data_IF_958839476966
#
_entry.id   IF_958839476966
#
_cell.length_a   1.000
_cell.length_b   1.000
_cell.length_c   1.000
_cell.angle_alpha   90.00
_cell.angle_beta   90.00
_cell.angle_gamma   90.00
#
_symmetry.space_group_name_H-M   'P 1'
#
loop_
_entity.id
_entity.type
_entity.pdbx_description
1 polymer ?
#
# COMPACT_ATOMS: atom_id res chain seq x y z
N UNK A 1 -62.99 6.50 25.35
CA UNK A 1 -62.48 6.80 26.48
C UNK A 1 -61.59 8.12 26.43
N UNK A 2 -61.47 9.03 26.54
CA UNK A 2 -61.66 9.71 28.05
C UNK A 2 -60.49 10.14 28.85
N UNK A 3 -59.48 10.53 29.27
CA UNK A 3 -59.91 12.13 29.73
C UNK A 3 -58.06 12.99 29.38
N UNK A 4 -57.81 13.05 29.54
CA UNK A 4 -57.28 14.77 29.12
C UNK A 4 -56.56 15.22 30.94
N UNK A 5 -55.33 16.39 30.71
CA UNK A 5 -55.16 17.32 31.17
C UNK A 5 -53.95 17.15 32.06
N UNK A 6 -52.57 18.20 32.27
CA UNK A 6 -53.24 19.89 32.38
C UNK A 6 -51.59 20.19 32.30
N UNK A 7 -51.06 21.53 31.57
CA UNK A 7 -50.97 22.89 31.57
C UNK A 7 -50.99 22.94 32.56
N UNK A 8 -49.89 24.19 32.81
CA UNK A 8 -49.36 25.49 32.20
C UNK A 8 -48.73 26.67 32.96
N UNK A 9 -47.44 27.16 32.33
CA UNK A 9 -47.59 28.68 33.00
C UNK A 9 -46.65 28.85 34.44
N UNK A 10 -46.10 29.77 34.34
CA UNK A 10 -45.84 31.29 33.34
C UNK A 10 -45.14 32.02 34.45
N UNK A 11 -44.35 32.87 34.17
CA UNK A 11 -44.07 34.69 34.09
C UNK A 11 -43.35 34.96 35.63
N UNK A 12 -42.90 35.80 35.73
CA UNK A 12 -42.74 37.58 35.14
C UNK A 12 -41.60 38.25 36.28
N UNK A 13 -41.01 39.08 35.89
CA UNK A 13 -40.54 40.32 36.33
C UNK A 13 -39.22 40.19 37.74
N UNK A 14 -38.19 41.25 36.75
CA UNK A 14 -37.60 42.23 37.99
C UNK A 14 -38.30 43.22 39.14
N UNK A 15 -37.71 43.99 40.08
CA UNK A 15 -36.58 44.54 39.87
C UNK A 15 -36.08 44.68 41.31
N UNK A 16 -35.12 45.93 40.82
CA UNK A 16 -33.87 46.67 42.24
C UNK A 16 -35.00 47.45 43.19
N UNK A 17 -34.16 47.44 44.51
CA UNK A 17 -33.68 48.51 44.89
C UNK A 17 -33.42 48.46 46.27
N UNK A 18 -32.35 49.74 45.80
CA UNK A 18 -31.27 50.68 47.29
C UNK A 18 -32.02 50.43 48.81
N UNK A 19 -30.61 50.38 49.22
CA UNK A 19 -31.15 50.96 51.04
C UNK A 19 -29.55 52.38 51.29
N UNK A 20 -29.68 52.90 51.56
CA UNK A 20 -29.29 54.27 52.32
C UNK A 20 -28.45 53.94 53.75
N UNK A 21 -27.34 54.83 53.58
CA UNK A 21 -27.74 55.59 55.54
C UNK A 21 -26.25 56.38 55.38
N UNK A 22 -26.21 57.47 55.36
CA UNK A 22 -25.68 58.48 55.57
C UNK A 22 -24.45 57.92 57.05
N UNK A 23 -23.27 58.82 56.91
CA UNK A 23 -23.54 60.26 58.14
C UNK A 23 -22.10 61.38 57.77
N UNK A 24 -22.06 62.36 57.95
CA UNK A 24 -21.11 63.22 58.20
C UNK A 24 -20.51 63.84 58.97
N UNK A 25 -19.12 63.65 59.41
CA UNK A 25 -18.40 64.43 60.37
C UNK A 25 -17.01 65.25 59.91
N UNK A 26 -17.19 66.64 60.16
CA UNK A 26 -16.48 67.51 60.05
C UNK A 26 -15.33 67.61 60.96
N UNK A 27 -13.85 67.99 60.18
CA UNK A 27 -12.94 68.38 61.42
C UNK A 27 -11.27 68.38 60.15
N UNK A 28 -10.87 70.33 59.89
CA UNK A 28 -9.96 70.90 59.41
C UNK A 28 -8.92 70.06 58.85
N UNK A 29 -8.13 71.17 58.23
CA UNK A 29 -6.83 71.22 57.18
C UNK A 29 -6.09 71.32 57.88
N UNK A 30 -4.76 70.27 57.97
CA UNK A 30 -3.27 70.21 57.47
C UNK A 30 -2.52 69.51 56.72
N UNK A 31 -1.35 69.76 56.26
CA UNK A 31 -1.02 69.14 54.53
C UNK A 31 0.09 68.60 54.61
N UNK A 32 0.24 67.80 53.18
CA UNK A 32 1.24 67.40 52.66
C UNK A 32 1.48 65.70 53.44
N UNK A 33 1.26 65.17 51.93
CA UNK A 33 2.51 64.06 51.25
C UNK A 33 2.39 63.10 50.11
N UNK A 34 2.72 63.94 49.57
CA UNK A 34 3.01 62.76 48.10
C UNK A 34 2.79 61.32 47.71
N UNK A 35 1.99 60.57 46.90
CA UNK A 35 2.51 59.26 46.31
C UNK A 35 1.71 59.68 45.30
N UNK A 36 1.27 59.58 43.91
CA UNK A 36 1.10 59.37 42.68
C UNK A 36 1.55 57.95 42.40
N UNK A 37 1.04 56.78 42.38
CA UNK A 37 1.64 55.64 41.98
C UNK A 37 0.58 55.31 40.71
N UNK A 38 1.63 55.97 39.82
CA UNK A 38 1.45 55.55 38.25
C UNK A 38 2.10 54.47 38.25
N UNK A 39 1.06 52.60 38.39
CA UNK A 39 1.35 51.59 37.32
C UNK A 39 1.84 51.50 36.37
N UNK A 40 3.66 51.70 36.85
CA UNK A 40 4.13 51.32 35.21
C UNK A 40 3.79 50.29 34.65
N UNK A 41 3.09 50.29 33.63
CA UNK A 41 3.15 48.49 32.86
C UNK A 41 3.97 48.89 31.62
N UNK A 42 4.80 48.01 32.18
CA UNK A 42 6.80 47.25 31.47
C UNK A 42 6.38 46.69 30.25
N UNK A 43 6.52 47.76 29.51
CA UNK A 43 6.28 47.36 27.90
C UNK A 43 7.63 46.76 27.46
N UNK A 44 7.74 45.23 27.58
CA UNK A 44 9.15 44.86 27.16
C UNK A 44 9.69 45.17 25.70
N UNK A 45 10.01 46.04 25.45
CA UNK A 45 10.89 46.42 24.60
C UNK A 45 11.62 45.23 23.55
N UNK A 46 11.12 44.63 22.54
CA UNK A 46 11.21 43.74 21.51
C UNK A 46 12.96 44.17 21.19
N UNK A 47 13.93 44.03 21.38
CA UNK A 47 14.74 44.53 20.68
C UNK A 47 14.89 44.19 19.27
N UNK A 48 14.34 45.16 18.18
CA UNK A 48 14.75 45.11 16.86
C UNK A 48 16.07 44.81 16.83
N UNK A 49 16.55 43.61 16.63
CA UNK A 49 17.73 43.68 16.48
C UNK A 49 17.92 43.16 14.63
N UNK A 50 18.95 44.11 14.43
CA UNK A 50 19.18 44.18 12.52
C UNK A 50 19.32 42.49 12.50
N UNK A 51 18.06 42.48 11.44
CA UNK A 51 17.74 41.11 10.93
C UNK A 51 18.24 40.75 9.44
N UNK A 52 19.30 40.06 9.49
CA UNK A 52 19.99 40.24 8.49
C UNK A 52 19.42 39.13 7.30
N UNK A 53 19.21 39.95 6.38
CA UNK A 53 18.20 39.12 5.06
C UNK A 53 19.07 38.34 4.84
N UNK A 54 20.35 38.11 4.93
CA UNK A 54 20.96 37.04 4.36
C UNK A 54 20.84 36.02 4.96
N UNK A 55 20.32 35.84 6.66
CA UNK A 55 20.78 34.94 7.39
C UNK A 55 19.23 34.11 7.20
N UNK A 56 18.26 35.17 6.60
CA UNK A 56 16.69 34.55 6.39
C UNK A 56 16.28 33.30 4.96
N UNK A 57 17.58 34.41 3.91
CA UNK A 57 17.73 33.85 2.90
C UNK A 57 18.21 32.23 3.32
N UNK A 58 19.19 32.54 4.08
CA UNK A 58 19.87 30.71 3.93
C UNK A 58 18.67 29.91 5.29
N UNK A 59 17.96 30.35 6.13
CA UNK A 59 16.89 29.61 6.55
C UNK A 59 16.20 28.67 5.45
N UNK A 60 15.50 29.82 4.67
CA UNK A 60 14.64 29.54 3.38
C UNK A 60 14.90 28.29 2.90
N UNK A 61 15.94 28.59 2.53
CA UNK A 61 17.14 27.39 1.48
C UNK A 61 17.07 26.21 1.89
N UNK A 62 17.38 26.50 3.69
CA UNK A 62 17.75 24.80 4.38
C UNK A 62 16.39 23.99 4.50
N UNK A 63 15.34 25.25 4.41
CA UNK A 63 14.18 24.74 5.12
C UNK A 63 13.47 24.23 3.84
N UNK A 64 13.56 24.53 2.42
CA UNK A 64 13.61 23.77 1.00
C UNK A 64 13.87 22.79 0.42
N UNK A 65 15.29 22.78 1.18
CA UNK A 65 16.37 21.71 0.84
C UNK A 65 15.51 20.44 1.43
N UNK A 66 15.46 20.59 3.03
CA UNK A 66 14.99 19.61 3.46
C UNK A 66 13.63 19.07 3.35
N UNK A 67 12.46 19.99 3.26
CA UNK A 67 11.58 19.53 2.51
C UNK A 67 11.33 19.21 1.23
N UNK A 68 12.10 19.27 0.02
CA UNK A 68 12.44 18.49 -1.02
C UNK A 68 13.20 17.27 -0.88
N UNK A 69 14.23 17.62 0.35
CA UNK A 69 15.07 15.75 0.22
C UNK A 69 13.93 14.73 0.75
N UNK A 70 13.22 15.17 1.88
CA UNK A 70 12.08 14.10 2.80
C UNK A 70 11.10 13.97 1.49
N UNK A 71 10.43 15.18 0.98
CA UNK A 71 9.67 14.89 -0.69
C UNK A 71 10.22 14.03 -1.01
N UNK A 72 11.51 13.66 -1.62
CA UNK A 72 12.37 13.03 -2.86
C UNK A 72 12.31 11.37 -1.93
N UNK A 73 12.69 11.38 -0.35
CA UNK A 73 12.50 10.50 0.17
C UNK A 73 11.32 9.58 0.17
N UNK A 74 10.69 10.78 0.68
CA UNK A 74 9.13 10.03 0.60
C UNK A 74 8.40 9.57 -0.53
N UNK A 75 8.97 10.22 -1.88
CA UNK A 75 8.44 9.96 -2.95
C UNK A 75 8.60 8.45 -3.89
N UNK A 76 10.43 8.26 -3.23
CA UNK A 76 11.11 6.57 -3.52
C UNK A 76 10.17 5.75 -2.81
N UNK A 77 9.33 5.95 -1.69
CA UNK A 77 9.29 5.08 -1.05
C UNK A 77 7.66 5.15 -1.13
N UNK A 78 6.99 5.74 -2.02
CA UNK A 78 5.39 5.70 -2.13
C UNK A 78 5.21 4.25 -2.27
N UNK A 79 4.08 3.48 -1.26
CA UNK A 79 3.82 2.71 -1.76
C UNK A 79 2.80 2.68 -2.86
N UNK A 80 3.00 1.23 -3.83
CA UNK A 80 2.16 1.14 -4.78
C UNK A 80 0.61 1.08 -4.07
N UNK A 81 -0.55 2.68 -4.94
CA UNK A 81 -1.50 2.84 -4.57
C UNK A 81 -2.08 1.29 -4.04
N UNK A 82 -2.51 0.68 -3.04
CA UNK A 82 -3.68 -0.05 -2.54
C UNK A 82 -4.84 0.16 -3.20
N UNK A 83 -4.94 -0.44 -4.26
CA UNK A 83 -6.06 -0.28 -5.10
C UNK A 83 -6.77 -1.09 -5.32
N UNK A 84 -6.15 -2.75 -4.64
CA UNK A 84 -6.85 -3.26 -4.58
C UNK A 84 -6.45 -4.82 -3.40
N UNK A 85 -7.52 -5.12 -2.36
CA UNK A 85 -7.22 -6.03 -1.83
C UNK A 85 -6.23 -7.19 -2.33
N UNK A 86 -5.50 -7.74 -1.88
CA UNK A 86 -4.68 -8.98 -2.39
C UNK A 86 -5.00 -10.21 -1.34
N UNK A 87 -5.71 -11.20 -2.70
CA UNK A 87 -6.29 -12.37 -2.13
C UNK A 87 -5.53 -13.58 -2.85
N UNK A 88 -5.10 -13.85 -1.28
CA UNK A 88 -4.02 -14.99 -0.99
C UNK A 88 -4.71 -16.43 -0.83
N UNK A 89 -4.76 -17.52 -1.49
CA UNK A 89 -4.67 -18.77 -1.18
C UNK A 89 -3.77 -19.78 -0.79
N UNK A 90 -3.53 -19.96 0.31
CA UNK A 90 -2.44 -20.77 1.28
C UNK A 90 -1.94 -22.08 0.35
N UNK A 91 -0.84 -22.72 0.28
CA UNK A 91 -0.73 -23.78 -0.15
C UNK A 91 -1.73 -25.09 0.51
N UNK A 92 -1.73 -25.14 2.03
CA UNK A 92 -2.76 -25.97 2.22
C UNK A 92 -3.93 -26.10 2.16
N UNK A 93 -4.56 -24.47 1.74
CA UNK A 93 -5.79 -24.58 1.34
C UNK A 93 -6.62 -24.72 -0.16
N UNK A 94 -5.86 -25.05 -1.16
CA UNK A 94 -5.97 -25.58 -2.29
C UNK A 94 -5.30 -27.45 -2.37
N UNK A 95 -5.14 -27.41 -1.13
CA UNK A 95 -4.98 -29.58 -1.02
C UNK A 95 -3.72 -29.90 -0.90
N UNK A 96 -2.59 -28.69 -1.05
CA UNK A 96 -1.34 -29.61 -0.88
C UNK A 96 -0.50 -29.51 0.48
N UNK A 97 0.19 -30.37 1.20
CA UNK A 97 0.33 -30.08 1.90
C UNK A 97 2.31 -30.21 2.57
N UNK A 98 2.96 -31.01 1.51
CA UNK A 98 4.29 -31.44 1.15
C UNK A 98 5.07 -29.84 1.45
N UNK A 99 6.32 -29.30 2.15
CA UNK A 99 6.98 -28.39 1.76
C UNK A 99 6.85 -28.02 0.41
N UNK A 100 7.44 -26.97 -0.17
CA UNK A 100 7.99 -26.75 -1.41
C UNK A 100 9.12 -27.11 -1.75
N UNK A 101 8.95 -27.53 -2.93
CA UNK A 101 10.52 -28.10 -3.34
C UNK A 101 11.49 -27.16 -3.76
N UNK A 102 12.88 -27.00 -3.33
CA UNK A 102 13.77 -26.02 -3.88
C UNK A 102 14.70 -25.76 -2.85
N UNK A 103 15.61 -24.68 -3.25
CA UNK A 103 16.04 -23.66 -2.50
C UNK A 103 15.55 -22.72 -1.28
N UNK A 104 15.42 -22.67 -0.19
CA UNK A 104 15.03 -20.98 0.70
C UNK A 104 15.55 -19.70 0.38
N UNK A 105 14.72 -19.13 -0.05
CA UNK A 105 15.08 -17.93 -0.42
C UNK A 105 15.16 -16.78 1.00
N UNK A 106 16.43 -16.32 1.63
CA UNK A 106 16.58 -15.40 2.60
C UNK A 106 16.84 -13.98 2.15
N UNK A 107 16.53 -13.58 1.19
CA UNK A 107 16.67 -12.17 0.38
C UNK A 107 15.13 -11.59 -0.03
N UNK A 108 15.25 -10.91 -0.52
CA UNK A 108 14.00 -9.96 -1.43
C UNK A 108 14.73 -10.37 -2.98
N UNK A 109 13.57 -10.51 -3.78
CA UNK A 109 14.26 -10.74 -5.51
C UNK A 109 13.70 -9.20 -5.98
N UNK A 110 14.26 -8.73 -7.36
CA UNK A 110 14.12 -7.19 -7.70
C UNK A 110 13.25 -8.16 -9.40
N UNK A 111 13.45 -9.15 -9.53
CA UNK A 111 13.06 -9.53 -11.02
C UNK A 111 11.67 -10.30 -10.45
N UNK A 112 10.84 -9.81 -11.33
CA UNK A 112 9.50 -11.05 -11.45
C UNK A 112 9.24 -11.02 -12.75
N UNK A 113 8.94 -12.80 -13.14
CA UNK A 113 9.16 -13.23 -14.50
C UNK A 113 7.44 -14.00 -14.91
N UNK A 114 6.58 -13.45 -15.83
CA UNK A 114 5.23 -13.45 -15.53
C UNK A 114 4.77 -14.84 -17.05
N UNK A 115 4.74 -15.83 -16.59
CA UNK A 115 4.09 -16.79 -17.87
C UNK A 115 3.10 -17.11 -17.85
N UNK A 116 2.75 -17.86 -18.74
CA UNK A 116 1.01 -18.09 -18.82
C UNK A 116 1.03 -20.07 -18.35
N UNK A 117 0.41 -20.78 -17.78
CA UNK A 117 0.07 -22.33 -17.77
C UNK A 117 -0.41 -22.88 -19.16
N UNK A 118 -0.47 -21.67 -20.15
CA UNK A 118 -1.11 -22.25 -21.80
C UNK A 118 -2.19 -23.20 -21.43
N UNK A 119 -1.85 -24.33 -22.23
CA UNK A 119 -2.95 -25.63 -22.34
C UNK A 119 -3.38 -26.52 -21.03
N UNK A 120 -2.35 -26.52 -20.14
CA UNK A 120 -2.13 -27.60 -19.05
C UNK A 120 -3.29 -26.61 -17.67
N UNK A 121 -3.91 -25.67 -18.18
CA UNK A 121 -4.67 -25.22 -16.65
C UNK A 121 -6.16 -24.47 -17.60
N UNK A 122 -6.98 -24.89 -18.01
CA UNK A 122 -8.20 -23.97 -18.31
C UNK A 122 -8.74 -22.89 -17.24
N UNK A 123 -8.96 -21.98 -18.33
CA UNK A 123 -9.41 -20.62 -17.39
C UNK A 123 -10.50 -20.95 -17.10
N UNK A 124 -10.38 -20.57 -15.24
CA UNK A 124 -11.42 -20.91 -14.01
C UNK A 124 -11.64 -19.45 -13.49
N UNK A 125 -13.22 -19.22 -13.23
CA UNK A 125 -13.97 -18.10 -13.48
C UNK A 125 -14.74 -17.78 -12.05
N UNK A 126 -14.68 -18.89 -11.22
CA UNK A 126 -14.68 -19.01 -9.52
C UNK A 126 -13.99 -19.52 -8.80
N UNK A 127 -14.09 -19.32 -7.80
CA UNK A 127 -12.84 -19.55 -6.68
C UNK A 127 -12.89 -21.32 -6.51
N UNK A 128 -13.98 -21.83 -6.15
CA UNK A 128 -13.93 -23.25 -6.14
C UNK A 128 -13.50 -23.90 -8.17
N UNK A 129 -13.76 -23.69 -8.78
CA UNK A 129 -13.22 -24.49 -10.23
C UNK A 129 -11.58 -23.81 -10.43
N UNK A 130 -11.35 -22.39 -9.77
CA UNK A 130 -9.81 -22.65 -9.65
C UNK A 130 -8.91 -22.85 -8.35
N UNK A 131 -9.85 -23.65 -7.55
CA UNK A 131 -8.62 -24.16 -6.49
C UNK A 131 -8.39 -25.71 -7.10
N UNK A 132 -9.92 -26.03 -8.02
CA UNK A 132 -9.49 -27.59 -8.52
C UNK A 132 -8.75 -27.51 -9.43
N UNK A 133 -8.67 -26.66 -10.10
CA UNK A 133 -7.81 -26.25 -11.47
C UNK A 133 -6.09 -26.26 -10.88
N UNK A 134 -6.13 -25.60 -9.95
CA UNK A 134 -5.11 -25.63 -9.34
C UNK A 134 -4.26 -26.64 -8.47
N UNK A 135 -5.19 -27.36 -8.31
CA UNK A 135 -4.70 -28.69 -7.77
C UNK A 135 -4.39 -30.05 -9.03
N UNK A 136 -4.99 -29.88 -10.07
CA UNK A 136 -4.85 -30.65 -11.45
C UNK A 136 -4.01 -30.45 -11.72
N UNK A 137 -3.37 -29.14 -12.11
CA UNK A 137 -2.49 -28.56 -12.61
C UNK A 137 -1.08 -29.34 -11.74
N UNK A 138 -0.95 -28.99 -10.40
CA UNK A 138 -0.12 -29.62 -9.79
C UNK A 138 -0.06 -31.26 -9.70
N UNK A 139 -0.81 -31.87 -9.63
CA UNK A 139 -1.18 -33.39 -9.92
C UNK A 139 -0.78 -34.20 -11.16
N UNK A 140 -0.80 -32.97 -12.12
CA UNK A 140 -0.44 -33.88 -13.50
C UNK A 140 0.91 -33.93 -13.43
N UNK A 141 1.80 -32.44 -13.18
CA UNK A 141 2.60 -31.99 -13.06
C UNK A 141 3.93 -33.20 -12.25
N UNK A 142 3.22 -33.11 -11.21
CA UNK A 142 4.17 -34.40 -10.12
C UNK A 142 4.25 -35.64 -10.43
N UNK A 143 3.09 -35.92 -11.36
CA UNK A 143 2.86 -37.84 -11.95
C UNK A 143 4.09 -37.95 -12.67
N UNK A 144 4.81 -36.26 -13.70
CA UNK A 144 5.73 -36.91 -14.65
C UNK A 144 7.14 -35.64 -14.35
N UNK A 145 7.34 -35.08 -12.95
CA UNK A 145 8.55 -34.64 -12.89
C UNK A 145 9.06 -34.96 -11.46
N UNK A 146 8.09 -35.40 -10.43
CA UNK A 146 8.41 -35.69 -9.00
C UNK A 146 8.82 -34.76 -7.96
N UNK A 147 8.68 -33.52 -8.65
CA UNK A 147 8.76 -32.40 -8.36
C UNK A 147 7.74 -31.48 -8.11
N UNK A 148 7.53 -30.64 -7.18
CA UNK A 148 6.94 -29.30 -7.24
C UNK A 148 6.62 -28.45 -8.47
N UNK A 149 5.38 -27.92 -8.52
CA UNK A 149 5.47 -27.39 -10.31
C UNK A 149 6.01 -26.04 -9.61
N UNK A 150 6.49 -25.59 -11.02
CA UNK A 150 7.74 -24.54 -10.90
C UNK A 150 7.90 -23.13 -10.74
N UNK A 151 6.39 -22.47 -10.84
CA UNK A 151 5.84 -21.50 -10.08
C UNK A 151 5.98 -21.46 -9.05
N UNK A 152 6.49 -19.77 -8.93
CA UNK A 152 6.34 -19.30 -7.18
C UNK A 152 4.38 -19.07 -6.89
N UNK A 153 4.00 -18.46 -7.58
CA UNK A 153 2.56 -18.24 -7.12
C UNK A 153 1.42 -18.41 -8.87
N UNK A 154 0.84 -19.11 -8.87
CA UNK A 154 -0.20 -18.83 -9.94
C UNK A 154 -1.52 -17.52 -9.52
N UNK A 155 -2.35 -17.10 -10.69
CA UNK A 155 -3.10 -16.26 -10.30
C UNK A 155 -4.14 -16.78 -11.22
N UNK A 156 -5.42 -17.17 -10.71
CA UNK A 156 -6.40 -17.41 -11.68
C UNK A 156 -7.53 -16.30 -11.86
N UNK A 157 -8.55 -16.95 -12.92
CA UNK A 157 -9.38 -16.01 -13.60
C UNK A 157 -10.50 -15.81 -12.77
N UNK A 158 -10.84 -15.79 -11.58
CA UNK A 158 -11.71 -16.06 -10.39
C UNK A 158 -10.95 -14.39 -9.20
N UNK A 159 -9.57 -14.13 -9.68
CA UNK A 159 -9.07 -12.94 -8.59
C UNK A 159 -7.82 -13.23 -7.97
N UNK A 160 -7.58 -14.63 -7.54
CA UNK A 160 -7.22 -14.75 -6.40
C UNK A 160 -5.72 -15.11 -6.68
N UNK A 161 -4.79 -15.31 -5.75
CA UNK A 161 -3.32 -15.83 -6.11
C UNK A 161 -3.12 -17.01 -5.09
N UNK A 162 -2.25 -18.18 -6.04
CA UNK A 162 -2.28 -19.24 -4.69
C UNK A 162 -0.88 -19.69 -4.65
N UNK A 163 -0.61 -20.04 -3.66
CA UNK A 163 0.77 -20.14 -3.39
C UNK A 163 1.55 -21.61 -3.85
N UNK A 164 2.33 -21.75 -4.67
CA UNK A 164 2.81 -22.82 -5.03
C UNK A 164 3.87 -23.14 -4.30
N UNK A 165 5.10 -22.23 -4.85
CA UNK A 165 6.64 -22.37 -3.65
C UNK A 165 6.67 -21.69 -2.94
N UNK A 166 5.92 -20.10 -3.02
CA UNK A 166 5.93 -19.10 -2.25
C UNK A 166 7.04 -17.93 -2.27
N UNK A 167 7.02 -17.35 -1.43
CA UNK A 167 7.72 -16.31 -1.35
C UNK A 167 8.87 -16.82 -0.89
N UNK A 168 9.33 -17.89 0.06
CA UNK A 168 10.07 -18.45 0.34
C UNK A 168 11.09 -19.37 0.01
N UNK A 169 10.91 -20.06 -1.16
CA UNK A 169 11.83 -21.08 -1.91
C UNK A 169 11.29 -20.47 -3.42
N UNK A 170 13.20 -21.04 -3.90
CA UNK A 170 13.16 -20.77 -5.72
C UNK A 170 12.50 -21.32 -6.24
N UNK A 171 12.25 -20.40 -7.90
CA UNK A 171 11.31 -21.29 -8.48
C UNK A 171 11.91 -22.34 -9.21
N UNK A 172 10.99 -23.42 -9.78
CA UNK A 172 11.89 -24.62 -10.45
C UNK A 172 11.92 -24.73 -11.72
N UNK A 173 12.14 -23.40 -12.78
CA UNK A 173 12.26 -23.71 -14.15
C UNK A 173 13.93 -23.20 -14.44
N UNK A 174 14.52 -24.79 -14.54
CA UNK A 174 16.37 -24.55 -14.45
C UNK A 174 16.98 -24.06 -15.55
N UNK A 175 16.03 -23.77 -16.19
CA UNK A 175 16.61 -22.80 -17.14
C UNK A 175 16.31 -21.11 -17.17
N UNK A 176 15.64 -20.55 -16.24
CA UNK A 176 15.71 -19.00 -15.67
C UNK A 176 17.05 -18.88 -15.19
N UNK A 177 18.06 -18.16 -15.81
CA UNK A 177 19.27 -17.98 -14.40
C UNK A 177 18.90 -16.77 -13.43
N UNK A 178 19.62 -16.90 -11.83
CA UNK A 178 19.53 -16.14 -10.98
C UNK A 178 18.37 -16.44 -10.44
N UNK A 179 17.78 -17.51 -9.80
CA UNK A 179 16.31 -18.17 -9.61
C UNK A 179 16.51 -17.67 -8.16
N UNK A 180 17.52 -17.65 -7.31
CA UNK A 180 17.80 -16.67 -5.79
C UNK A 180 17.02 -15.44 -6.03
N UNK A 181 16.70 -15.10 -7.18
CA UNK A 181 16.32 -13.32 -7.40
C UNK A 181 15.12 -13.06 -8.39
N UNK A 182 14.51 -14.18 -8.16
CA UNK A 182 13.38 -14.23 -9.17
C UNK A 182 12.24 -15.18 -9.09
N UNK A 183 10.94 -14.44 -8.58
CA UNK A 183 9.75 -15.05 -8.56
C UNK A 183 9.16 -15.63 -9.81
N UNK A 184 8.34 -16.17 -10.19
CA UNK A 184 7.79 -16.50 -11.20
C UNK A 184 6.63 -16.73 -10.86
N UNK A 185 5.11 -16.27 -11.69
CA UNK A 185 4.00 -15.60 -11.90
C UNK A 185 3.46 -16.40 -12.76
N UNK A 186 2.70 -17.68 -12.58
CA UNK A 186 1.67 -17.96 -13.97
C UNK A 186 0.18 -17.09 -13.87
N UNK A 187 -0.54 -17.02 -15.24
CA UNK A 187 -1.76 -16.97 -15.03
C UNK A 187 -2.00 -18.32 -15.81
N UNK A 188 -3.04 -18.32 -14.86
CA UNK A 188 -3.94 -19.59 -15.53
C UNK A 188 -4.90 -19.27 -16.70
N UNK A 189 -4.80 -20.20 -17.66
CA UNK A 189 -5.13 -20.10 -18.74
C UNK A 189 -3.65 -19.78 -20.05
N UNK A 190 -4.43 -19.86 -21.35
CA UNK A 190 -4.13 -19.46 -22.50
C UNK A 190 -3.91 -17.84 -22.81
N UNK A 191 -2.87 -17.38 -23.11
CA UNK A 191 -3.21 -15.83 -23.35
C UNK A 191 -2.08 -16.04 -24.52
N UNK A 192 -2.12 -16.80 -25.52
CA UNK A 192 -1.35 -16.04 -26.64
C UNK A 192 -2.41 -14.84 -27.23
N UNK A 193 -3.58 -15.17 -27.69
CA UNK A 193 -3.90 -14.68 -28.71
C UNK A 193 -5.30 -13.61 -27.41
N UNK A 194 -5.48 -14.15 -26.27
CA UNK A 194 -6.28 -13.85 -25.87
C UNK A 194 -6.12 -12.63 -24.54
N UNK A 195 -6.31 -11.65 -24.39
CA UNK A 195 -5.78 -10.82 -22.83
C UNK A 195 -5.99 -11.60 -21.66
N UNK A 196 -5.23 -11.64 -20.76
CA UNK A 196 -5.53 -11.54 -19.31
C UNK A 196 -6.94 -10.66 -19.03
N UNK A 197 -7.70 -11.29 -17.87
CA UNK A 197 -9.02 -10.47 -17.60
C UNK A 197 -8.36 -9.17 -16.65
N UNK A 198 -9.26 -8.26 -16.26
CA UNK A 198 -8.61 -7.02 -15.30
C UNK A 198 -8.45 -7.96 -14.18
N UNK A 199 -9.26 -8.66 -13.80
CA UNK A 199 -8.81 -9.09 -12.45
C UNK A 199 -7.50 -9.63 -11.73
N UNK A 200 -7.62 -10.74 -13.25
CA UNK A 200 -6.11 -11.23 -13.16
C UNK A 200 -4.65 -10.26 -13.02
N UNK A 201 -5.20 -8.90 -13.79
CA UNK A 201 -4.64 -7.90 -13.71
C UNK A 201 -4.07 -6.36 -12.55
N UNK A 202 -5.33 -6.55 -12.12
CA UNK A 202 -5.57 -6.54 -10.75
C UNK A 202 -5.11 -7.05 -9.44
N UNK A 203 -5.22 -8.36 -9.21
CA UNK A 203 -4.32 -9.40 -8.55
C UNK A 203 -3.20 -9.32 -8.53
N UNK A 204 -2.78 -9.14 -10.03
CA UNK A 204 -0.92 -8.77 -10.01
C UNK A 204 -0.67 -7.52 -9.48
N UNK A 205 -0.86 -6.84 -9.75
CA UNK A 205 -0.54 -5.29 -8.95
C UNK A 205 -0.89 -5.80 -7.50
N UNK A 206 -1.67 -5.95 -6.85
CA UNK A 206 -1.71 -6.54 -5.61
C UNK A 206 -1.12 -7.75 -5.11
N UNK A 207 -0.42 -8.35 -5.63
CA UNK A 207 0.63 -9.82 -5.36
C UNK A 207 2.16 -8.74 -5.29
N UNK A 208 1.82 -7.55 -6.20
CA UNK A 208 3.16 -6.91 -6.08
C UNK A 208 3.13 -5.78 -4.76
N UNK A 209 2.47 -5.00 -4.55
CA UNK A 209 2.16 -4.53 -3.30
C UNK A 209 2.27 -5.67 -2.31
N UNK A 210 1.98 -6.37 -1.81
CA UNK A 210 1.38 -7.23 -1.02
C UNK A 210 3.17 -7.70 -0.57
N UNK A 211 3.67 -8.26 -1.77
CA UNK A 211 5.25 -9.04 -2.05
C UNK A 211 6.24 -7.64 -1.46
N UNK A 212 6.04 -6.02 -1.72
CA UNK A 212 6.75 -5.19 -1.12
C UNK A 212 6.35 -4.81 0.08
N UNK A 213 5.06 -4.94 0.72
CA UNK A 213 5.02 -4.51 1.81
C UNK A 213 5.46 -5.71 2.89
N UNK A 214 5.73 -7.15 2.39
CA UNK A 214 6.31 -8.33 3.04
C UNK A 214 7.87 -8.64 3.64
N UNK A 215 8.60 -7.12 2.55
CA UNK A 215 9.87 -7.51 2.27
C UNK A 215 10.33 -8.35 1.67
N UNK A 216 10.02 -9.30 0.36
CA UNK A 216 10.16 -10.40 -0.26
C UNK A 216 10.31 -9.45 -1.54
N UNK A 217 9.86 -8.83 -2.15
CA UNK A 217 9.93 -8.05 -3.52
C UNK A 217 10.62 -6.19 -3.25
N UNK A 218 11.69 -6.31 -3.83
CA UNK A 218 12.03 -4.67 -4.09
C UNK A 218 11.19 -4.29 -4.40
N UNK A 219 11.14 -2.62 -4.17
CA UNK A 219 10.00 -1.47 -4.98
C UNK A 219 10.70 -1.43 -5.79
N UNK A 220 12.34 -1.27 -6.64
CA UNK A 220 12.79 -1.05 -7.61
C UNK A 220 12.76 -2.02 -8.36
N UNK A 221 11.50 -3.66 -8.75
CA UNK A 221 11.67 -4.44 -9.29
C UNK A 221 11.35 -4.11 -10.78
N UNK A 222 12.10 -5.70 -11.49
CA UNK A 222 11.33 -5.56 -12.86
C UNK A 222 10.49 -6.58 -13.22
N UNK A 223 9.90 -6.33 -14.02
CA UNK A 223 8.63 -7.44 -14.99
C UNK A 223 8.92 -7.64 -16.69
N UNK A 224 9.82 -9.16 -16.36
CA UNK A 224 9.88 -10.28 -17.40
C UNK A 224 8.67 -10.78 -17.97
N UNK A 225 8.49 -10.84 -19.17
CA UNK A 225 7.42 -12.06 -19.87
C UNK A 225 8.36 -13.14 -20.95
N UNK A 226 7.63 -14.16 -20.16
CA UNK A 226 8.38 -15.33 -21.40
C UNK A 226 7.60 -15.24 -22.39
N UNK A 227 8.20 -16.21 -23.56
CA UNK A 227 7.92 -16.16 -24.77
C UNK A 227 8.29 -17.47 -24.80
N UNK A 228 7.59 -18.80 -25.00
CA UNK A 228 8.39 -20.55 -25.38
C UNK A 228 7.78 -20.72 -26.71
N UNK A 229 9.30 -20.80 -27.32
CA UNK A 229 9.45 -21.22 -28.96
C UNK A 229 8.99 -22.44 -29.47
N UNK A 230 9.31 -23.41 -28.48
CA UNK A 230 9.13 -24.49 -28.33
C UNK A 230 7.22 -25.03 -28.80
N UNK A 231 6.51 -24.09 -27.99
CA UNK A 231 4.81 -23.91 -27.87
C UNK A 231 4.93 -23.63 -29.40
N UNK A 232 5.25 -22.09 -29.51
CA UNK A 232 4.62 -21.47 -30.77
C UNK A 232 5.79 -19.55 -30.60
N UNK A 233 5.56 -19.49 -32.37
CA UNK A 233 6.60 -17.91 -32.42
C UNK A 233 5.65 -16.72 -31.40
N UNK A 234 4.32 -17.41 -31.41
CA UNK A 234 3.47 -16.09 -31.00
C UNK A 234 3.09 -16.53 -29.52
N UNK A 235 3.96 -17.29 -28.72
CA UNK A 235 3.59 -18.02 -27.27
C UNK A 235 3.38 -16.36 -26.34
N UNK A 236 2.30 -16.77 -26.04
CA UNK A 236 1.97 -15.42 -24.57
C UNK A 236 1.88 -14.55 -25.31
N UNK A 237 1.88 -13.89 -26.63
CA UNK A 237 1.27 -12.47 -27.17
C UNK A 237 0.82 -11.63 -26.87
N UNK A 238 -0.22 -11.81 -26.59
CA UNK A 238 -1.60 -11.13 -26.08
C UNK A 238 -1.21 -11.02 -24.29
N UNK A 239 -0.78 -11.83 -23.21
CA UNK A 239 -0.03 -11.44 -21.98
C UNK A 239 1.00 -10.04 -22.53
N UNK A 240 2.41 -10.57 -23.64
CA UNK A 240 3.12 -9.75 -22.88
C UNK A 240 2.72 -8.12 -23.74
N UNK A 241 1.79 -8.42 -24.35
CA UNK A 241 0.92 -6.66 -24.68
C UNK A 241 0.56 -6.50 -24.03
N UNK A 242 0.04 -7.10 -23.10
CA UNK A 242 -1.00 -6.49 -21.99
C UNK A 242 0.67 -5.75 -20.46
N UNK A 243 1.12 -7.08 -20.53
CA UNK A 243 2.52 -6.50 -19.49
C UNK A 243 3.47 -5.25 -19.73
N UNK A 244 3.48 -5.09 -21.16
CA UNK A 244 4.54 -4.26 -21.97
C UNK A 244 4.21 -2.74 -21.55
N UNK A 245 2.91 -2.72 -20.92
CA UNK A 245 2.15 -1.28 -20.88
C UNK A 245 2.26 -0.66 -19.27
N UNK A 246 3.06 -2.21 -18.47
CA UNK A 246 2.95 -1.26 -16.73
C UNK A 246 4.28 -0.50 -16.55
N UNK A 247 4.25 -0.31 -15.72
CA UNK A 247 5.91 0.92 -15.21
C UNK A 247 7.03 0.33 -15.34
N UNK A 248 6.75 -0.99 -14.85
CA UNK A 248 8.19 -1.77 -13.86
C UNK A 248 8.34 -2.79 -15.21
N UNK A 249 7.99 -2.67 -16.58
CA UNK A 249 8.05 -3.51 -18.00
C UNK A 249 9.64 -3.35 -18.12
N UNK A 250 10.34 -4.85 -18.48
CA UNK A 250 11.88 -4.58 -18.71
C UNK A 250 11.94 -5.17 -20.16
N UNK A 251 11.63 -6.83 -20.34
CA UNK A 251 12.11 -7.59 -21.42
C UNK A 251 11.25 -8.92 -21.69
N UNK A 252 11.65 -9.30 -22.85
CA UNK A 252 11.05 -10.91 -23.35
C UNK A 252 11.85 -11.57 -23.58
N UNK A 253 11.96 -12.50 -22.60
CA UNK A 253 12.72 -14.28 -22.22
C UNK A 253 12.05 -14.97 -22.96
N UNK A 254 12.88 -15.14 -23.87
CA UNK A 254 12.77 -16.63 -25.23
C UNK A 254 13.19 -17.74 -24.61
N UNK A 255 12.75 -18.67 -24.55
CA UNK A 255 13.25 -20.25 -24.15
C UNK A 255 12.79 -21.15 -25.11
N UNK A 256 13.28 -22.24 -24.77
CA UNK A 256 13.04 -23.26 -25.93
C UNK A 256 13.39 -24.41 -25.02
N UNK A 257 11.95 -24.98 -24.08
CA UNK A 257 11.92 -26.22 -23.46
C UNK A 257 10.64 -26.68 -23.41
#
# INVERSE_FOLDING_TARGET
>A
AIITTKTTSSNLLNPASKNSINDIERGEKAPLLQNDVATSMRKNKIGTGRINFGVIGLGFLLICGVTIGTYLLFEQNRPWPIMFPFELIERQSWGEHRLPSGRSLNQSVDNVIIMHTGNVGDRCTNLESCIKTVANIHQQWIQTNEHDLPYNFLIGDCGYTYEIRGWNYENGFEHIPNRENTFVVGFIGNFTENSPSQRQLDELKAFFSESIRRKKLLSKFTINAVRNLAVSKDDSQALINTLSILENWSSIITVTF
#
